data_IF_468202592808
#
_entry.id   IF_468202592808
#
_cell.length_a   1.000
_cell.length_b   1.000
_cell.length_c   1.000
_cell.angle_alpha   90.00
_cell.angle_beta   90.00
_cell.angle_gamma   90.00
#
_symmetry.space_group_name_H-M   'P 1'
#
loop_
_entity.id
_entity.type
_entity.pdbx_description
1 polymer ?
#
# COMPACT_ATOMS: atom_id res chain seq x y z
N UNK A 1 -5.53 -10.08 12.14
CA UNK A 1 -4.61 -9.27 12.37
C UNK A 1 -3.12 -9.22 11.57
N UNK A 2 -3.38 -7.74 10.85
CA UNK A 2 -2.34 -7.31 10.61
C UNK A 2 -1.10 -7.12 11.64
N UNK A 3 -0.11 -8.15 11.83
CA UNK A 3 0.95 -7.70 12.57
C UNK A 3 1.54 -6.50 11.67
N UNK A 4 1.35 -5.47 12.30
CA UNK A 4 2.67 -4.45 11.97
C UNK A 4 4.16 -5.28 12.36
N UNK A 5 4.68 -5.87 11.92
CA UNK A 5 6.37 -6.23 12.23
C UNK A 5 7.03 -4.96 12.38
N UNK A 6 6.65 -4.45 13.77
CA UNK A 6 8.28 -3.98 14.68
C UNK A 6 9.67 -4.99 14.05
N UNK A 7 10.31 -4.95 13.01
CA UNK A 7 11.39 -5.68 13.62
C UNK A 7 12.48 -4.19 13.53
N UNK A 8 12.75 -4.67 15.16
CA UNK A 8 13.85 -3.89 15.77
C UNK A 8 15.11 -5.03 15.05
N UNK A 9 15.91 -4.16 14.15
CA UNK A 9 16.77 -4.89 14.08
C UNK A 9 17.97 -4.93 15.52
N UNK A 10 17.75 -5.77 16.60
CA UNK A 10 19.29 -5.59 17.76
C UNK A 10 20.05 -6.46 17.38
N UNK A 11 21.02 -5.41 16.87
CA UNK A 11 21.85 -6.31 16.28
C UNK A 11 22.79 -6.01 18.13
N UNK A 12 23.06 -7.03 18.46
CA UNK A 12 24.22 -7.15 19.70
C UNK A 12 25.65 -6.56 18.89
N UNK A 13 26.26 -5.56 19.25
CA UNK A 13 27.49 -4.86 19.50
C UNK A 13 28.03 -4.30 19.31
N UNK A 14 27.98 -2.98 19.56
CA UNK A 14 28.26 -1.22 20.39
C UNK A 14 29.19 -0.97 19.25
N UNK A 15 29.02 -0.37 18.16
CA UNK A 15 29.65 1.07 17.55
C UNK A 15 28.74 2.16 17.90
N UNK A 16 28.83 2.98 18.52
CA UNK A 16 28.00 4.56 18.67
C UNK A 16 28.28 5.16 17.53
N UNK A 17 27.96 5.05 15.98
CA UNK A 17 27.53 6.32 15.10
C UNK A 17 26.14 6.17 14.71
N UNK A 18 25.99 7.42 14.63
CA UNK A 18 24.84 8.54 14.77
C UNK A 18 23.19 7.77 13.57
N UNK A 19 22.40 7.62 14.91
CA UNK A 19 20.76 7.90 14.38
C UNK A 19 20.04 6.52 14.33
N UNK A 20 19.68 5.58 14.92
CA UNK A 20 18.74 4.42 15.23
C UNK A 20 17.53 5.36 14.71
N UNK A 21 17.46 5.72 13.30
CA UNK A 21 16.31 5.58 12.75
C UNK A 21 15.24 4.59 12.47
N UNK A 22 14.01 4.52 13.04
CA UNK A 22 12.55 3.86 13.04
C UNK A 22 12.45 3.34 11.11
N UNK A 23 12.39 2.66 10.92
CA UNK A 23 12.14 2.43 9.70
C UNK A 23 11.45 0.81 9.52
N UNK A 24 10.61 0.98 8.27
CA UNK A 24 8.97 0.27 8.03
C UNK A 24 9.54 -0.43 7.08
N UNK A 25 9.65 -2.30 6.92
CA UNK A 25 9.82 -2.70 5.64
C UNK A 25 8.23 -3.49 5.32
N UNK A 26 7.98 -2.68 3.95
CA UNK A 26 6.86 -3.66 3.29
C UNK A 26 7.80 -4.56 2.40
N UNK A 27 6.73 -6.02 2.65
CA UNK A 27 7.17 -7.01 2.09
C UNK A 27 6.05 -8.02 1.27
N UNK A 28 6.38 -7.99 0.48
CA UNK A 28 4.86 -9.30 -0.48
C UNK A 28 5.05 -10.66 -0.03
N UNK A 29 4.11 -11.31 -0.14
CA UNK A 29 4.04 -12.50 0.19
C UNK A 29 4.42 -13.21 -1.13
N UNK A 30 5.25 -14.44 -0.30
CA UNK A 30 5.71 -15.41 -1.55
C UNK A 30 4.62 -16.18 -2.37
N UNK A 31 4.63 -15.87 -3.22
CA UNK A 31 3.33 -16.39 -4.67
C UNK A 31 2.04 -15.60 -5.03
N UNK A 32 2.54 -14.40 -3.89
CA UNK A 32 0.78 -13.55 -4.04
C UNK A 32 0.69 -13.10 -5.51
N UNK A 33 1.76 -12.39 -5.97
CA UNK A 33 2.23 -11.80 -8.04
C UNK A 33 1.53 -12.59 -8.53
N UNK A 34 1.85 -13.92 -8.54
CA UNK A 34 1.45 -14.73 -9.17
C UNK A 34 0.34 -15.54 -9.37
N UNK A 35 -0.60 -15.76 -8.22
CA UNK A 35 -1.76 -15.72 -7.42
C UNK A 35 -2.83 -14.62 -8.09
N UNK A 36 -2.60 -13.73 -7.94
CA UNK A 36 -3.13 -12.41 -7.94
C UNK A 36 -3.59 -12.35 -9.74
N UNK A 37 -2.80 -12.57 -10.56
CA UNK A 37 -2.76 -12.40 -11.84
C UNK A 37 -3.21 -13.51 -12.35
N UNK A 38 -3.36 -14.75 -12.15
CA UNK A 38 -4.00 -16.00 -12.20
C UNK A 38 -5.44 -15.75 -12.07
N UNK A 39 -5.81 -15.53 -10.87
CA UNK A 39 -7.18 -14.80 -10.33
C UNK A 39 -8.10 -13.56 -11.54
N UNK A 40 -7.17 -12.46 -11.59
CA UNK A 40 -7.58 -12.05 -12.67
C UNK A 40 -7.54 -12.40 -13.91
N UNK A 41 -7.36 -13.37 -14.61
CA UNK A 41 -7.00 -13.82 -15.73
C UNK A 41 -8.49 -15.02 -15.70
N UNK A 42 -9.09 -15.43 -14.21
CA UNK A 42 -9.83 -16.81 -14.52
C UNK A 42 -11.40 -15.76 -14.68
N UNK A 43 -11.10 -14.46 -13.57
CA UNK A 43 -12.55 -13.67 -13.32
C UNK A 43 -12.74 -12.95 -14.63
N UNK A 44 -11.72 -12.47 -15.36
CA UNK A 44 -11.96 -12.08 -17.34
C UNK A 44 -12.35 -13.12 -18.00
N UNK A 45 -12.06 -14.31 -17.56
CA UNK A 45 -12.89 -15.49 -18.17
C UNK A 45 -13.92 -15.62 -17.69
N UNK A 46 -14.52 -15.50 -16.84
CA UNK A 46 -16.10 -15.91 -16.04
C UNK A 46 -16.99 -14.50 -16.59
N UNK A 47 -16.32 -13.33 -16.77
CA UNK A 47 -17.12 -12.36 -16.99
C UNK A 47 -17.36 -12.43 -18.30
N UNK A 48 -16.74 -12.59 -18.73
CA UNK A 48 -16.97 -12.77 -20.61
C UNK A 48 -17.81 -13.63 -21.04
N UNK A 49 -17.63 -15.08 -20.29
CA UNK A 49 -18.76 -15.53 -20.19
C UNK A 49 -20.16 -15.37 -19.74
N UNK A 50 -20.21 -14.92 -18.72
CA UNK A 50 -21.62 -14.40 -18.52
C UNK A 50 -22.16 -12.86 -19.21
N UNK A 51 -20.99 -11.87 -20.17
CA UNK A 51 -21.68 -11.71 -21.13
C UNK A 51 -22.20 -12.10 -22.28
N UNK A 52 -21.52 -13.26 -22.74
CA UNK A 52 -22.08 -14.05 -23.86
C UNK A 52 -23.54 -14.59 -23.53
N UNK A 53 -23.72 -14.62 -22.30
CA UNK A 53 -25.00 -15.39 -21.78
C UNK A 53 -26.00 -15.16 -22.20
N UNK A 54 -25.77 -13.49 -21.07
CA UNK A 54 -26.93 -12.68 -20.43
C UNK A 54 -27.04 -11.13 -21.23
N UNK A 55 -26.14 -11.58 -22.10
CA UNK A 55 -26.41 -10.49 -23.32
C UNK A 55 -25.65 -9.34 -22.87
N UNK A 56 -25.34 -8.44 -23.63
CA UNK A 56 -24.62 -6.86 -23.48
C UNK A 56 -24.44 -6.02 -22.50
N UNK A 57 -25.85 -6.16 -21.66
CA UNK A 57 -25.78 -5.27 -20.37
C UNK A 57 -25.51 -5.80 -18.95
N UNK A 58 -24.94 -7.14 -19.12
CA UNK A 58 -23.73 -7.55 -18.16
C UNK A 58 -22.73 -7.53 -18.44
N UNK A 59 -21.93 -7.33 -19.70
CA UNK A 59 -20.80 -6.40 -19.70
C UNK A 59 -20.24 -5.66 -18.99
N UNK A 60 -19.28 -6.59 -17.74
CA UNK A 60 -18.58 -5.85 -16.81
C UNK A 60 -16.93 -5.68 -17.27
N UNK A 61 -16.87 -6.63 -18.00
CA UNK A 61 -15.16 -6.50 -18.69
C UNK A 61 -14.67 -5.35 -18.96
N UNK A 62 -15.18 -4.04 -19.25
CA UNK A 62 -14.52 -2.60 -19.14
C UNK A 62 -13.99 -2.48 -18.22
N UNK A 63 -14.56 -2.48 -17.06
CA UNK A 63 -14.70 -2.35 -15.33
C UNK A 63 -13.85 -3.02 -15.18
N UNK A 64 -13.21 -4.83 -15.22
CA UNK A 64 -12.65 -4.99 -14.66
C UNK A 64 -11.30 -5.20 -15.22
N UNK A 65 -11.40 -4.74 -16.51
CA UNK A 65 -10.08 -4.63 -16.88
C UNK A 65 -9.60 -3.47 -16.61
N UNK A 66 -10.15 -2.27 -16.02
CA UNK A 66 -9.22 -1.08 -15.61
C UNK A 66 -8.96 -1.85 -13.82
N UNK A 67 -9.52 -2.21 -13.25
CA UNK A 67 -9.72 -2.64 -12.08
C UNK A 67 -8.53 -3.82 -12.02
N UNK A 68 -8.40 -4.40 -13.06
CA UNK A 68 -7.26 -5.48 -12.75
C UNK A 68 -6.22 -4.90 -13.29
N UNK A 69 -5.99 -3.84 -13.74
CA UNK A 69 -4.65 -2.82 -14.22
C UNK A 69 -4.10 -1.78 -12.70
N UNK A 70 -5.29 -2.07 -11.97
CA UNK A 70 -4.62 -0.94 -10.73
C UNK A 70 -3.88 -2.00 -9.66
N UNK A 71 -4.95 -3.10 -9.74
CA UNK A 71 -4.40 -4.54 -8.46
C UNK A 71 -2.89 -4.81 -9.19
N UNK A 72 -3.01 -5.25 -10.24
CA UNK A 72 -1.48 -5.01 -10.66
C UNK A 72 -0.48 -4.22 -10.55
N UNK A 73 -0.79 -3.19 -10.64
CA UNK A 73 -0.13 -1.86 -10.39
C UNK A 73 0.60 -2.07 -9.10
N UNK A 74 -0.49 -2.47 -8.21
CA UNK A 74 -0.27 -2.20 -6.74
C UNK A 74 1.22 -3.61 -6.14
N UNK A 75 1.32 -4.62 -7.45
CA UNK A 75 2.23 -5.69 -6.83
C UNK A 75 3.73 -4.71 -7.12
N UNK A 76 3.64 -3.76 -8.00
CA UNK A 76 5.04 -3.28 -7.75
C UNK A 76 5.77 -2.12 -6.67
N UNK A 77 6.25 -2.20 -5.70
CA UNK A 77 6.70 -1.19 -4.95
C UNK A 77 7.72 -0.14 -5.05
N UNK A 78 8.05 -1.03 -6.89
CA UNK A 78 8.97 0.82 -7.10
C UNK A 78 7.66 1.51 -7.91
N UNK A 79 6.87 1.21 -8.20
CA UNK A 79 5.60 2.25 -8.48
C UNK A 79 5.20 3.54 -7.09
N UNK A 80 4.62 2.61 -6.10
CA UNK A 80 4.83 3.14 -4.75
C UNK A 80 5.55 4.36 -4.34
N UNK A 81 7.15 3.76 -4.28
CA UNK A 81 7.86 4.30 -4.05
C UNK A 81 8.05 5.66 -4.84
N UNK A 82 8.05 5.45 -6.39
CA UNK A 82 8.22 6.98 -7.09
C UNK A 82 6.27 8.01 -6.65
N UNK A 83 5.15 6.92 -6.62
CA UNK A 83 4.40 7.89 -6.01
C UNK A 83 4.37 8.74 -4.65
N UNK A 84 4.97 8.02 -3.71
CA UNK A 84 5.70 8.33 -2.48
C UNK A 84 6.23 9.99 -2.63
N UNK A 85 7.42 9.32 -3.40
CA UNK A 85 8.03 10.50 -3.46
C UNK A 85 7.28 12.08 -4.35
N UNK A 86 6.60 11.32 -5.16
CA UNK A 86 5.55 12.69 -5.74
C UNK A 86 5.02 13.52 -4.97
N UNK A 87 4.28 12.26 -4.31
CA UNK A 87 3.22 13.05 -3.53
C UNK A 87 3.87 13.64 -2.08
N UNK A 88 4.77 13.44 -1.70
CA UNK A 88 6.14 14.32 -0.84
C UNK A 88 5.99 15.35 -1.44
N UNK A 89 6.89 15.67 -2.55
CA UNK A 89 6.97 16.97 -3.35
C UNK A 89 6.00 17.71 -3.66
N UNK A 90 4.71 17.40 -4.27
CA UNK A 90 3.26 18.22 -4.14
C UNK A 90 3.07 18.53 -2.46
N UNK A 91 2.86 17.88 -1.44
CA UNK A 91 2.59 18.34 -0.41
C UNK A 91 3.42 19.81 -0.10
N UNK A 92 4.56 19.10 -0.33
CA UNK A 92 5.60 20.61 0.16
C UNK A 92 5.57 21.80 -0.52
N UNK A 93 5.25 21.25 -2.24
CA UNK A 93 5.01 22.73 -2.85
C UNK A 93 3.87 22.91 -2.52
N UNK A 94 2.69 22.65 -2.24
CA UNK A 94 1.70 23.25 -1.84
C UNK A 94 1.35 23.94 -0.39
N UNK A 95 2.23 23.50 0.54
CA UNK A 95 2.07 23.73 2.11
C UNK A 95 0.93 22.82 2.94
N UNK A 96 0.80 21.78 2.52
CA UNK A 96 -0.74 21.09 2.99
C UNK A 96 -0.02 20.20 4.28
N UNK A 97 -0.44 20.30 5.14
CA UNK A 97 -0.54 20.07 6.46
C UNK A 97 -0.63 18.47 6.61
N UNK A 98 0.24 17.81 5.74
CA UNK A 98 0.21 16.29 5.98
C UNK A 98 1.95 15.82 5.94
N UNK A 99 1.87 14.20 6.36
CA UNK A 99 3.00 13.83 6.19
C UNK A 99 3.24 12.45 5.50
N UNK A 100 4.19 12.42 4.40
CA UNK A 100 4.47 11.41 3.62
C UNK A 100 6.16 10.78 4.22
N UNK A 101 5.91 9.49 4.76
CA UNK A 101 7.31 9.05 4.45
C UNK A 101 8.48 9.11 3.74
N UNK A 102 9.93 9.51 3.98
CA UNK A 102 10.65 9.45 3.26
C UNK A 102 10.76 8.11 2.92
N UNK A 103 11.92 7.52 1.62
CA UNK A 103 11.89 6.87 1.15
C UNK A 103 14.04 6.76 1.83
N UNK A 104 14.45 4.98 2.30
CA UNK A 104 15.61 5.48 3.07
C UNK A 104 16.28 5.71 1.75
N UNK A 105 17.54 6.42 2.43
CA UNK A 105 19.03 6.74 1.68
C UNK A 105 19.78 5.15 1.15
N UNK A 106 20.34 5.20 0.17
CA UNK A 106 20.98 3.80 0.44
C UNK A 106 20.38 2.54 -0.16
N UNK A 107 18.60 2.41 -0.04
CA UNK A 107 17.84 0.97 0.11
C UNK A 107 16.88 1.30 -1.40
N UNK A 108 17.16 0.95 -2.13
CA UNK A 108 16.09 1.13 -3.57
C UNK A 108 14.87 0.48 -3.04
N UNK A 109 14.07 0.46 -3.93
CA UNK A 109 12.55 -0.36 -3.84
C UNK A 109 12.60 -1.25 -5.04
N UNK A 110 12.46 -2.79 -4.52
CA UNK A 110 12.28 -3.63 -5.49
C UNK A 110 10.49 -3.93 -5.76
N UNK A 111 10.53 -4.62 -6.41
CA UNK A 111 9.08 -4.89 -6.99
C UNK A 111 8.19 -5.92 -5.53
N UNK A 112 9.35 -6.12 -4.77
CA UNK A 112 8.33 -6.94 -3.83
C UNK A 112 8.83 -6.79 -2.60
N UNK A 113 10.25 -5.64 -2.66
CA UNK A 113 10.60 -4.88 -0.93
C UNK A 113 10.57 -3.46 -1.52
N UNK A 114 9.80 -2.72 0.43
CA UNK A 114 9.89 -1.30 -0.02
C UNK A 114 10.56 -0.77 1.46
N UNK A 115 11.56 -0.14 1.46
CA UNK A 115 11.63 0.16 3.05
C UNK A 115 11.72 1.62 3.07
N UNK A 116 10.78 2.23 4.05
CA UNK A 116 10.75 3.70 4.43
C UNK A 116 10.39 4.07 6.00
N UNK A 117 10.73 5.62 6.21
CA UNK A 117 10.53 6.10 7.66
C UNK A 117 9.16 5.85 8.58
N UNK A 118 9.29 5.21 9.72
CA UNK A 118 8.67 5.05 10.03
C UNK A 118 7.69 6.71 10.90
N UNK A 119 6.64 6.54 10.15
CA UNK A 119 5.60 7.54 11.35
C UNK A 119 4.97 6.77 12.33
N UNK A 120 4.94 8.03 13.27
CA UNK A 120 4.37 7.40 14.69
C UNK A 120 2.75 8.51 14.46
N UNK A 121 1.84 7.42 14.64
CA UNK A 121 0.72 7.84 14.67
C UNK A 121 -0.34 7.18 15.16
N UNK A 122 -1.38 7.61 15.60
CA UNK A 122 -2.57 6.60 15.80
C UNK A 122 -3.49 6.27 14.03
N UNK A 123 -4.17 4.90 14.08
CA UNK A 123 -4.25 4.18 12.77
C UNK A 123 -5.55 5.14 12.62
N UNK A 124 -6.53 5.51 11.76
CA UNK A 124 -7.49 6.29 11.23
C UNK A 124 -8.78 5.34 11.71
N UNK A 125 -8.49 4.56 11.69
CA UNK A 125 -9.46 3.21 11.88
C UNK A 125 -10.39 3.66 13.82
N UNK A 126 -9.12 3.66 14.57
CA UNK A 126 -9.18 4.14 15.95
C UNK A 126 -9.52 5.28 16.30
N UNK A 127 -10.51 5.87 16.01
CA UNK A 127 -11.07 7.48 16.08
C UNK A 127 -10.98 7.87 17.79
N UNK A 128 -11.50 7.05 18.29
CA UNK A 128 -12.06 7.11 19.71
C UNK A 128 -10.32 7.57 20.44
N UNK A 129 -9.16 6.69 20.11
CA UNK A 129 -8.26 7.35 20.21
C UNK A 129 -7.53 8.30 20.04
N UNK A 130 -8.09 9.50 19.39
CA UNK A 130 -7.50 10.58 18.82
C UNK A 130 -8.28 11.63 19.92
N UNK A 131 -6.94 12.35 20.47
CA UNK A 131 -7.51 13.42 21.26
C UNK A 131 -8.20 14.74 20.65
N UNK A 132 -9.66 14.83 20.70
CA UNK A 132 -10.34 16.09 20.26
C UNK A 132 -11.08 15.65 18.82
N UNK A 133 -10.83 14.42 18.87
CA UNK A 133 -12.23 13.41 17.69
C UNK A 133 -12.98 13.18 18.76
N UNK A 134 -14.72 13.79 18.64
CA UNK A 134 -15.76 13.26 19.50
C UNK A 134 -15.91 12.45 18.69
N UNK A 135 -16.71 11.35 18.97
CA UNK A 135 -17.48 10.16 18.77
C UNK A 135 -18.01 10.27 17.29
N UNK A 136 -17.42 9.66 16.09
CA UNK A 136 -17.93 9.55 14.93
C UNK A 136 -18.31 8.60 14.50
N UNK A 137 -19.89 8.25 14.61
CA UNK A 137 -20.25 6.86 14.69
C UNK A 137 -19.50 6.10 13.05
N UNK A 138 -19.45 4.88 13.23
CA UNK A 138 -18.88 4.68 12.20
C UNK A 138 -19.55 4.38 11.30
N UNK A 139 -18.90 5.01 10.00
CA UNK A 139 -19.40 4.67 8.37
C UNK A 139 -18.31 3.93 7.60
N UNK A 140 -18.54 3.10 6.73
CA UNK A 140 -17.23 2.43 6.44
C UNK A 140 -16.86 3.33 5.21
N UNK A 141 -15.33 2.88 5.08
CA UNK A 141 -14.89 3.12 4.05
C UNK A 141 -13.48 2.66 3.10
N UNK A 142 -13.55 2.08 2.37
CA UNK A 142 -12.79 0.19 2.29
C UNK A 142 -10.90 1.00 2.44
#
# INVERSE_FOLDING_TARGET
PRRICRESVVGDEVEEDSSNRDVVLKVQHRGVSSLIRQDMSNLKSILTLLARLEGPEADYTPIFTEYSKEITAELDFRKEATNMSTIRQLLLTHNVKAIVPALVEGLDATEKVLVMEYCRGVVIRDVGLIPGFGEVEKEVLV
#
